data_IF_549831658846
#
_entry.id   IF_549831658846
#
_cell.length_a   1.000
_cell.length_b   1.000
_cell.length_c   1.000
_cell.angle_alpha   90.00
_cell.angle_beta   90.00
_cell.angle_gamma   90.00
#
_symmetry.space_group_name_H-M   'P 1'
#
loop_
_entity.id
_entity.type
_entity.pdbx_description
1 polymer ?
#
# COMPACT_ATOMS: atom_id res chain seq x y z
N UNK A 1 9.81 -28.68 -6.56
CA UNK A 1 9.33 -27.54 -6.12
C UNK A 1 8.56 -27.36 -5.15
N UNK A 2 7.01 -28.00 -5.43
CA UNK A 2 5.75 -27.81 -4.58
C UNK A 2 6.30 -28.74 -3.52
N UNK A 3 6.75 -29.61 -3.60
CA UNK A 3 6.79 -30.46 -2.38
C UNK A 3 7.89 -29.97 -0.75
N UNK A 4 8.61 -28.80 -1.56
CA UNK A 4 9.71 -28.18 -0.97
C UNK A 4 8.65 -26.70 -0.15
N UNK A 5 8.37 -25.86 -0.86
CA UNK A 5 7.26 -24.89 -0.20
C UNK A 5 6.06 -25.66 0.82
N UNK A 6 5.44 -26.54 0.53
CA UNK A 6 5.12 -27.35 1.21
C UNK A 6 5.16 -27.85 2.49
N UNK A 7 6.44 -28.07 2.29
CA UNK A 7 7.60 -28.92 3.43
C UNK A 7 8.20 -27.28 4.48
N UNK A 8 8.52 -26.59 4.31
CA UNK A 8 9.10 -25.33 4.64
C UNK A 8 7.72 -24.75 5.24
N UNK A 9 6.45 -24.58 4.73
CA UNK A 9 4.92 -24.32 5.42
C UNK A 9 5.21 -24.88 6.84
N UNK A 10 4.97 -26.07 6.59
CA UNK A 10 4.46 -26.97 7.66
C UNK A 10 5.35 -27.25 8.67
N UNK A 11 6.94 -26.86 8.48
CA UNK A 11 7.92 -26.99 8.87
C UNK A 11 7.77 -25.39 10.44
N UNK A 12 7.73 -23.98 9.68
CA UNK A 12 7.11 -23.04 10.27
C UNK A 12 6.10 -22.80 11.14
N UNK A 13 4.85 -23.60 10.63
CA UNK A 13 3.80 -24.16 11.03
C UNK A 13 4.43 -24.71 12.92
N UNK A 14 4.78 -25.71 12.53
CA UNK A 14 5.10 -26.70 13.79
C UNK A 14 6.24 -25.71 14.93
N UNK A 15 6.95 -24.80 13.72
CA UNK A 15 7.80 -24.57 14.95
C UNK A 15 7.34 -23.49 15.81
N UNK A 16 6.25 -22.60 14.96
CA UNK A 16 5.08 -21.85 15.56
C UNK A 16 4.35 -21.88 16.75
N UNK A 17 4.18 -23.57 16.36
CA UNK A 17 3.27 -24.42 17.71
C UNK A 17 4.06 -24.67 18.64
N UNK A 18 5.14 -24.76 18.58
CA UNK A 18 6.04 -25.09 19.90
C UNK A 18 6.44 -24.27 20.32
N UNK A 19 7.03 -22.55 19.54
CA UNK A 19 7.21 -21.78 20.17
C UNK A 19 6.20 -20.91 21.34
N UNK A 20 5.01 -20.99 20.69
CA UNK A 20 3.27 -20.58 21.58
C UNK A 20 3.21 -21.14 22.56
N UNK A 21 3.88 -22.87 22.95
CA UNK A 21 3.94 -23.67 23.92
C UNK A 21 4.72 -23.68 24.82
N UNK A 22 5.68 -22.80 24.52
CA UNK A 22 6.95 -23.25 25.48
C UNK A 22 7.07 -21.27 25.79
N UNK A 23 5.98 -20.26 25.93
CA UNK A 23 6.14 -19.10 25.61
C UNK A 23 7.34 -18.13 25.24
N UNK A 24 7.78 -18.41 24.04
CA UNK A 24 8.89 -18.24 23.38
C UNK A 24 8.07 -17.40 22.52
N UNK A 25 8.27 -16.01 22.89
CA UNK A 25 7.80 -15.26 22.02
C UNK A 25 8.69 -14.50 20.93
N UNK A 26 10.05 -14.65 20.92
CA UNK A 26 10.94 -14.36 19.82
C UNK A 26 10.70 -15.44 18.79
N UNK A 27 11.14 -16.76 19.33
CA UNK A 27 10.92 -17.73 18.39
C UNK A 27 9.53 -17.58 18.01
N UNK A 28 8.03 -17.39 18.37
CA UNK A 28 6.84 -17.68 18.11
C UNK A 28 6.64 -16.52 16.92
N UNK A 29 7.21 -15.10 17.44
CA UNK A 29 7.56 -13.88 16.13
C UNK A 29 8.02 -14.53 14.94
N UNK A 30 9.58 -14.87 15.29
CA UNK A 30 10.45 -15.90 14.00
C UNK A 30 9.40 -16.28 12.91
N UNK A 31 8.97 -17.65 13.76
CA UNK A 31 8.36 -18.59 12.99
C UNK A 31 6.67 -18.05 12.27
N UNK A 32 6.27 -17.03 12.67
CA UNK A 32 4.78 -16.70 12.13
C UNK A 32 5.31 -15.20 10.92
N UNK A 33 6.51 -14.59 11.18
CA UNK A 33 7.13 -13.87 10.41
C UNK A 33 7.31 -14.76 8.68
N UNK A 34 8.34 -16.00 8.76
CA UNK A 34 8.13 -17.12 8.03
C UNK A 34 7.34 -17.76 7.18
N UNK A 35 5.70 -17.79 8.03
CA UNK A 35 4.55 -17.97 7.72
C UNK A 35 4.21 -17.20 6.54
N UNK A 36 4.12 -15.57 7.79
CA UNK A 36 4.02 -14.79 6.56
C UNK A 36 4.27 -14.47 5.25
N UNK A 37 5.72 -14.59 4.98
CA UNK A 37 6.95 -14.56 3.90
C UNK A 37 5.70 -15.57 2.84
N UNK A 38 5.85 -16.93 3.24
CA UNK A 38 5.23 -18.09 2.26
C UNK A 38 3.83 -17.58 1.69
N UNK A 39 2.60 -17.09 2.47
CA UNK A 39 1.45 -16.87 2.35
C UNK A 39 1.78 -15.34 1.54
N UNK A 40 2.59 -14.22 1.79
CA UNK A 40 2.95 -13.57 0.44
C UNK A 40 3.51 -13.64 -0.35
N UNK A 41 4.44 -14.30 -0.36
CA UNK A 41 4.78 -15.22 -1.76
C UNK A 41 3.77 -16.06 -2.80
N UNK A 42 2.81 -16.43 -2.20
CA UNK A 42 1.35 -16.99 -2.88
C UNK A 42 0.99 -15.69 -3.23
N UNK A 43 0.44 -14.82 -2.49
CA UNK A 43 -0.34 -13.54 -2.97
C UNK A 43 0.57 -12.75 -4.31
N UNK A 44 1.90 -12.78 -4.18
CA UNK A 44 2.74 -12.00 -5.68
C UNK A 44 2.50 -13.17 -6.40
N UNK A 45 2.57 -14.28 -6.13
CA UNK A 45 2.07 -15.22 -7.67
C UNK A 45 0.77 -15.02 -8.41
N UNK A 46 -0.32 -14.50 -7.36
CA UNK A 46 -1.94 -14.54 -7.61
C UNK A 46 -1.57 -13.22 -8.14
N UNK A 47 -0.94 -12.21 -7.78
CA UNK A 47 -1.24 -10.92 -8.06
C UNK A 47 -0.26 -10.71 -9.61
N UNK A 48 0.53 -11.60 -10.50
CA UNK A 48 1.94 -11.78 -11.49
C UNK A 48 0.32 -12.27 -12.01
N UNK A 49 -0.10 -13.42 -11.96
CA UNK A 49 -1.12 -13.56 -12.50
C UNK A 49 -2.27 -13.02 -13.51
N UNK A 50 -2.91 -12.14 -12.59
CA UNK A 50 -3.82 -11.24 -12.72
C UNK A 50 -3.15 -9.82 -13.40
N UNK A 51 -1.98 -9.18 -13.32
CA UNK A 51 -1.49 -8.50 -14.10
C UNK A 51 -0.92 -8.81 -15.60
N UNK A 52 -0.18 -9.76 -15.37
CA UNK A 52 -0.10 -10.65 -16.68
C UNK A 52 -1.27 -10.66 -17.88
N UNK A 53 -2.43 -11.69 -17.37
CA UNK A 53 -3.86 -11.33 -17.68
C UNK A 53 -4.66 -10.63 -18.26
N UNK A 54 -4.14 -9.21 -17.88
CA UNK A 54 -4.65 -8.14 -18.09
C UNK A 54 -3.57 -7.33 -18.84
N UNK A 55 -2.41 -7.10 -18.80
CA UNK A 55 -1.63 -6.55 -19.88
C UNK A 55 -1.31 -7.07 -21.23
N UNK A 56 -1.28 -8.72 -21.05
CA UNK A 56 -1.36 -9.02 -22.69
C UNK A 56 -2.31 -9.36 -23.14
N UNK A 57 -3.62 -8.40 -22.96
CA UNK A 57 -4.55 -7.56 -24.02
C UNK A 57 -4.10 -6.64 -24.68
N UNK A 58 -3.13 -5.91 -23.81
CA UNK A 58 -2.99 -4.59 -24.41
C UNK A 58 -1.43 -4.53 -24.93
N UNK A 59 -1.15 -5.65 -24.53
CA UNK A 59 0.62 -5.66 -24.68
C UNK A 59 1.16 -6.74 -25.47
N UNK A 60 1.83 -6.84 -26.52
CA UNK A 60 2.47 -7.93 -26.57
C UNK A 60 3.69 -7.83 -25.95
N UNK A 61 4.52 -8.39 -24.90
CA UNK A 61 5.28 -8.57 -24.25
C UNK A 61 6.99 -8.32 -25.25
N UNK A 62 6.64 -9.45 -26.39
CA UNK A 62 8.13 -10.03 -27.01
C UNK A 62 8.87 -11.08 -26.46
N UNK A 63 8.77 -11.49 -25.41
CA UNK A 63 9.41 -11.62 -24.20
C UNK A 63 9.05 -13.10 -23.66
N UNK A 64 9.69 -14.13 -24.28
CA UNK A 64 9.03 -15.17 -23.54
C UNK A 64 9.19 -16.11 -22.25
N UNK A 65 10.15 -14.87 -21.81
CA UNK A 65 10.29 -15.55 -20.27
C UNK A 65 9.32 -15.33 -19.34
N UNK A 66 8.54 -13.93 -19.74
CA UNK A 66 7.27 -13.49 -18.78
C UNK A 66 6.20 -14.56 -18.88
N UNK A 67 5.81 -15.09 -20.23
CA UNK A 67 4.72 -16.15 -20.72
C UNK A 67 4.63 -17.50 -19.93
N UNK A 68 6.10 -17.79 -19.95
CA UNK A 68 6.33 -19.09 -19.13
C UNK A 68 6.32 -18.97 -17.92
N UNK A 69 6.65 -17.87 -17.43
CA UNK A 69 6.29 -17.66 -15.82
C UNK A 69 5.05 -17.62 -15.14
N UNK A 70 3.89 -17.22 -16.15
CA UNK A 70 2.93 -17.00 -15.92
C UNK A 70 2.17 -18.53 -16.00
N UNK A 71 2.66 -19.40 -17.14
CA UNK A 71 1.91 -20.43 -16.95
C UNK A 71 2.63 -21.15 -15.87
N UNK A 72 3.88 -21.80 -15.80
CA UNK A 72 4.39 -21.56 -14.60
C UNK A 72 3.63 -21.22 -12.96
N UNK A 73 3.38 -20.49 -12.37
CA UNK A 73 2.54 -19.86 -11.80
C UNK A 73 1.13 -20.39 -11.71
N UNK A 74 0.51 -20.39 -12.68
CA UNK A 74 -1.07 -20.69 -13.05
C UNK A 74 -1.04 -22.76 -12.81
N UNK A 75 -0.26 -23.14 -12.97
CA UNK A 75 -0.20 -24.64 -12.47
C UNK A 75 0.49 -24.60 -11.17
N UNK A 76 1.68 -24.29 -10.53
CA UNK A 76 1.74 -23.77 -9.17
C UNK A 76 0.93 -23.29 -8.08
N UNK A 77 0.20 -22.37 -8.31
CA UNK A 77 -0.82 -21.86 -7.31
C UNK A 77 -2.40 -22.94 -6.72
N UNK A 78 -2.44 -23.35 -7.58
CA UNK A 78 -3.40 -24.40 -7.14
C UNK A 78 -2.93 -25.76 -6.21
N UNK A 79 -1.78 -25.72 -5.95
CA UNK A 79 -1.06 -26.91 -5.35
C UNK A 79 -0.36 -25.88 -3.92
N UNK A 80 -0.33 -24.80 -3.58
CA UNK A 80 0.07 -24.20 -2.67
C UNK A 80 -1.12 -24.28 -1.81
N UNK A 81 -1.51 -25.34 -1.16
CA UNK A 81 -2.59 -25.70 0.17
C UNK A 81 -1.92 -24.97 1.39
N UNK A 82 -1.06 -23.54 1.84
CA UNK A 82 -1.12 -23.09 3.04
C UNK A 82 -2.14 -23.16 3.19
N UNK A 83 -2.37 -23.31 4.68
CA UNK A 83 -3.88 -23.64 5.75
C UNK A 83 -5.45 -24.00 4.67
N UNK A 84 -5.00 -25.35 4.25
CA UNK A 84 -5.86 -26.08 3.67
C UNK A 84 -6.14 -27.40 4.88
N UNK A 85 -5.67 -26.84 5.64
CA UNK A 85 -5.64 -28.05 6.96
C UNK A 85 -6.70 -27.80 7.68
N UNK A 86 -7.97 -28.67 7.34
CA UNK A 86 -9.17 -27.83 7.88
C UNK A 86 -8.75 -27.28 9.72
N UNK A 87 -9.34 -26.47 10.32
CA UNK A 87 -8.94 -26.30 11.90
C UNK A 87 -10.24 -27.69 12.29
N UNK A 88 -10.28 -28.55 12.35
CA UNK A 88 -11.28 -29.74 12.90
C UNK A 88 -12.66 -29.28 13.61
N UNK A 89 -13.41 -28.76 12.20
CA UNK A 89 -14.49 -28.27 13.13
C UNK A 89 -15.37 -29.25 13.88
N UNK A 90 -15.30 -28.61 15.16
CA UNK A 90 -16.67 -29.68 16.52
C UNK A 90 -17.75 -29.87 15.73
N UNK A 91 -17.78 -30.83 14.82
CA UNK A 91 -19.33 -31.93 14.88
C UNK A 91 -20.00 -32.07 15.62
N UNK A 92 -19.72 -32.06 16.90
CA UNK A 92 -20.38 -32.45 18.00
C UNK A 92 -21.88 -31.99 18.76
N UNK A 93 -21.98 -30.73 17.53
CA UNK A 93 -23.31 -29.87 17.73
C UNK A 93 -24.08 -29.98 15.83
N UNK A 94 -23.74 -31.04 15.40
CA UNK A 94 -23.93 -30.82 14.06
C UNK A 94 -25.03 -32.08 13.81
N UNK A 95 -25.77 -32.47 14.45
CA UNK A 95 -26.56 -33.35 14.35
C UNK A 95 -27.79 -33.20 13.14
N UNK A 96 -27.77 -34.29 12.18
CA UNK A 96 -28.29 -33.68 10.67
C UNK A 96 -29.96 -33.85 11.27
N UNK A 97 -30.88 -32.94 11.40
CA UNK A 97 -32.25 -33.67 12.16
C UNK A 97 -33.27 -33.45 10.58
N UNK A 98 -33.18 -32.45 9.96
CA UNK A 98 -33.80 -32.59 8.86
C UNK A 98 -33.11 -32.50 7.06
N UNK A 99 -33.63 -32.96 6.30
CA UNK A 99 -33.11 -33.22 4.74
C UNK A 99 -34.02 -32.91 4.32
N UNK A 100 -33.81 -31.78 3.31
CA UNK A 100 -35.09 -31.17 2.17
C UNK A 100 -33.98 -31.07 1.22
N UNK A 101 -34.06 -31.79 0.29
CA UNK A 101 -33.86 -31.44 -1.22
C UNK A 101 -34.52 -30.56 -2.40
N UNK A 102 -34.33 -29.48 -2.17
CA UNK A 102 -34.98 -29.15 -3.66
C UNK A 102 -34.09 -29.40 -4.56
N UNK A 103 -34.50 -29.69 -5.81
CA UNK A 103 -34.33 -29.85 -6.98
C UNK A 103 -33.98 -28.42 -7.63
N UNK A 104 -33.15 -27.73 -8.02
CA UNK A 104 -32.77 -26.60 -8.89
C UNK A 104 -32.51 -27.34 -10.39
N UNK A 105 -33.57 -27.11 -10.98
CA UNK A 105 -33.89 -27.71 -12.47
C UNK A 105 -32.24 -27.25 -13.55
N UNK A 106 -32.11 -27.90 -14.77
CA UNK A 106 -31.20 -27.67 -15.38
C UNK A 106 -31.36 -25.42 -15.90
N UNK A 107 -30.34 -25.30 -15.50
CA UNK A 107 -29.66 -23.60 -16.18
C UNK A 107 -29.02 -23.84 -17.44
N UNK A 108 -29.74 -23.09 -18.91
CA UNK A 108 -29.26 -23.28 -20.17
C UNK A 108 -28.60 -21.97 -19.83
N UNK A 109 -26.94 -22.33 -20.10
CA UNK A 109 -25.81 -21.23 -20.43
C UNK A 109 -26.26 -20.76 -21.52
N UNK A 110 -26.51 -19.51 -21.24
CA UNK A 110 -26.47 -18.33 -22.92
C UNK A 110 -25.78 -18.02 -23.19
N UNK A 111 -24.65 -18.32 -24.14
CA UNK A 111 -23.71 -18.26 -24.51
C UNK A 111 -24.26 -16.83 -25.69
N UNK A 112 -24.59 -15.71 -24.95
CA UNK A 112 -24.69 -14.36 -25.78
C UNK A 112 -23.31 -13.82 -26.25
N UNK A 113 -23.25 -13.68 -27.88
CA UNK A 113 -22.00 -12.57 -27.81
C UNK A 113 -22.39 -11.39 -28.41
N UNK A 114 -21.84 -10.65 -27.16
CA UNK A 114 -22.22 -9.57 -26.40
C UNK A 114 -20.88 -9.50 -25.51
N UNK A 115 -20.24 -7.82 -25.23
CA UNK A 115 -19.53 -7.52 -24.82
C UNK A 115 -19.01 -8.28 -23.11
N UNK A 116 -18.00 -8.75 -23.13
CA UNK A 116 -17.38 -9.83 -21.41
C UNK A 116 -17.50 -8.71 -20.69
N UNK A 117 -17.57 -8.89 -19.46
CA UNK A 117 -17.41 -8.09 -18.65
C UNK A 117 -15.92 -7.64 -18.83
N UNK A 118 -15.96 -6.32 -18.86
CA UNK A 118 -14.55 -6.24 -18.24
C UNK A 118 -14.22 -6.01 -17.31
N UNK A 119 -12.62 -6.90 -16.90
CA UNK A 119 -12.47 -7.27 -15.12
C UNK A 119 -12.38 -6.11 -14.47
N UNK A 120 -13.04 -5.67 -13.38
CA UNK A 120 -12.61 -4.32 -12.94
C UNK A 120 -11.18 -4.37 -12.90
N UNK A 121 -11.05 -2.73 -12.99
CA UNK A 121 -9.64 -2.04 -12.61
C UNK A 121 -9.31 -2.59 -11.91
N UNK A 122 -7.55 -2.88 -11.32
CA UNK A 122 -7.40 -3.43 -10.03
C UNK A 122 -7.21 -2.36 -8.97
N UNK A 123 -7.75 -3.11 -7.81
CA UNK A 123 -7.52 -2.48 -6.72
C UNK A 123 -6.14 -2.96 -6.02
N UNK A 124 -5.90 -1.88 -5.23
CA UNK A 124 -4.58 -2.19 -4.60
C UNK A 124 -4.38 -4.36 -4.76
N UNK A 125 -3.88 -5.04 -5.07
CA UNK A 125 -3.92 -6.31 -5.65
C UNK A 125 -2.55 -6.86 -4.87
N UNK A 126 -2.03 -6.89 -3.47
CA UNK A 126 -0.91 -7.88 -3.18
C UNK A 126 -0.30 -7.12 -1.99
N UNK A 127 -0.83 -6.25 -1.64
CA UNK A 127 0.47 -5.07 -0.53
C UNK A 127 -0.15 -5.64 1.10
N UNK A 128 -0.87 -6.78 1.31
CA UNK A 128 -1.75 -6.59 2.68
C UNK A 128 -1.46 -7.17 4.24
N UNK A 129 -0.17 -6.74 3.60
CA UNK A 129 0.69 -6.52 4.96
C UNK A 129 2.08 -5.53 5.03
N UNK A 130 2.34 -5.21 3.96
CA UNK A 130 3.76 -4.37 4.03
C UNK A 130 2.99 -2.92 3.29
N UNK A 131 1.83 -2.84 2.79
CA UNK A 131 1.12 -1.47 2.79
C UNK A 131 0.09 -1.47 4.14
N UNK A 132 0.05 -2.24 4.76
CA UNK A 132 -0.67 -2.42 6.04
C UNK A 132 -0.01 -2.16 7.13
N UNK A 133 1.74 -2.27 6.92
CA UNK A 133 2.49 -1.62 8.24
C UNK A 133 3.26 -0.09 7.62
N UNK A 134 2.75 0.24 6.50
CA UNK A 134 3.62 1.33 6.51
C UNK A 134 2.29 2.33 6.08
N UNK A 135 0.94 1.85 5.80
CA UNK A 135 -0.20 2.74 6.27
C UNK A 135 -0.43 3.12 7.35
N UNK A 136 -0.28 1.78 8.55
CA UNK A 136 -0.54 2.34 9.81
C UNK A 136 1.26 2.73 10.28
N UNK A 137 2.19 3.15 9.51
CA UNK A 137 3.19 4.23 9.71
C UNK A 137 3.01 5.46 9.20
N UNK A 138 2.44 5.03 8.32
CA UNK A 138 1.90 6.49 7.77
C UNK A 138 0.59 7.31 9.01
N UNK A 139 -0.50 6.29 9.19
CA UNK A 139 -1.19 6.80 10.11
C UNK A 139 -0.45 8.09 11.89
N UNK A 140 0.40 6.56 11.94
CA UNK A 140 1.44 7.16 13.10
C UNK A 140 1.97 8.25 13.29
N UNK A 141 2.65 8.17 12.00
CA UNK A 141 3.22 9.62 11.35
C UNK A 141 1.70 11.10 11.33
N UNK A 142 0.46 10.90 10.70
CA UNK A 142 -0.46 11.39 11.01
C UNK A 142 -0.62 11.98 12.09
N UNK A 143 -1.12 11.30 12.88
CA UNK A 143 -1.36 11.46 14.16
C UNK A 143 -0.58 12.05 15.11
N UNK A 144 0.92 11.85 14.96
CA UNK A 144 2.42 12.67 15.59
C UNK A 144 2.10 14.09 14.97
N UNK A 145 1.30 14.01 13.72
CA UNK A 145 2.05 15.35 12.60
C UNK A 145 0.58 16.06 13.19
N UNK A 146 -0.86 15.89 13.78
CA UNK A 146 -1.38 16.30 13.78
C UNK A 146 -1.55 16.80 15.66
N UNK A 147 -1.09 16.16 16.53
CA UNK A 147 -0.92 16.55 17.76
C UNK A 147 0.17 17.47 18.29
N UNK A 148 1.01 17.97 16.97
CA UNK A 148 1.92 18.74 16.87
C UNK A 148 1.52 20.66 16.75
N UNK A 149 0.94 20.25 15.77
CA UNK A 149 -0.22 21.61 15.86
C UNK A 149 -1.56 21.92 16.27
N UNK A 150 -1.52 23.24 16.81
CA UNK A 150 -2.79 23.55 17.33
C UNK A 150 -3.35 24.83 16.88
N UNK A 151 -4.74 24.91 16.41
CA UNK A 151 -5.40 25.80 15.98
C UNK A 151 -6.07 25.51 14.89
N UNK A 152 -6.96 26.81 14.17
CA UNK A 152 -7.52 26.38 13.25
C UNK A 152 -6.90 26.55 11.41
N UNK A 153 -6.34 24.58 11.74
CA UNK A 153 -5.55 24.30 10.44
C UNK A 153 -5.94 22.71 10.54
N UNK A 154 -6.27 22.41 9.02
CA UNK A 154 -6.71 20.89 8.51
C UNK A 154 -5.67 20.37 8.78
N UNK A 155 -6.01 19.01 8.84
CA UNK A 155 -4.80 17.68 8.72
C UNK A 155 -4.40 17.61 7.26
N UNK A 156 -5.20 17.80 6.30
CA UNK A 156 -3.97 18.47 4.93
C UNK A 156 -3.37 19.67 5.12
N UNK A 157 -3.51 20.46 5.43
CA UNK A 157 -2.47 22.02 5.45
C UNK A 157 -1.57 21.35 6.74
N UNK A 158 -1.00 20.93 7.54
CA UNK A 158 -0.60 19.78 8.59
C UNK A 158 0.61 19.01 7.66
N UNK A 159 0.25 18.19 7.41
CA UNK A 159 0.50 16.97 5.89
C UNK A 159 1.37 17.57 4.66
N UNK A 160 0.51 18.77 4.49
CA UNK A 160 1.69 19.68 3.15
C UNK A 160 2.46 20.03 3.67
N UNK A 161 2.51 21.00 4.82
CA UNK A 161 3.63 21.35 5.64
C UNK A 161 4.43 20.70 5.87
N UNK A 162 4.43 19.39 6.28
CA UNK A 162 5.47 18.53 6.78
C UNK A 162 6.51 18.33 6.10
N UNK A 163 5.44 17.44 5.31
CA UNK A 163 5.92 16.68 3.68
C UNK A 163 6.61 17.57 2.55
N UNK A 164 5.59 18.74 2.53
CA UNK A 164 6.53 19.19 0.69
C UNK A 164 7.11 20.43 1.21
N UNK A 165 6.59 21.12 2.61
CA UNK A 165 7.25 22.68 2.44
C UNK A 165 8.43 22.45 3.38
N UNK A 166 8.52 21.53 4.64
CA UNK A 166 9.78 21.36 5.53
C UNK A 166 10.47 20.49 4.95
N UNK A 167 10.11 19.64 4.64
CA UNK A 167 10.79 17.99 3.91
C UNK A 167 11.80 18.89 2.91
N UNK A 168 11.13 19.49 1.87
CA UNK A 168 11.63 19.67 0.77
C UNK A 168 12.77 20.63 1.06
N UNK A 169 12.77 21.50 1.75
CA UNK A 169 13.60 22.11 1.95
C UNK A 169 15.00 21.54 2.85
N UNK A 170 14.20 20.75 3.86
CA UNK A 170 15.74 20.07 4.12
C UNK A 170 16.40 18.88 3.60
N UNK A 171 16.06 18.53 1.97
CA UNK A 171 16.70 17.93 1.02
C UNK A 171 17.28 18.82 0.39
N UNK A 172 17.14 19.94 0.57
CA UNK A 172 17.76 20.78 -0.42
C UNK A 172 19.26 21.49 0.25
N UNK A 173 19.76 21.01 1.69
CA UNK A 173 20.74 20.73 2.20
C UNK A 173 21.80 20.11 2.08
N UNK A 174 22.66 20.47 1.50
CA UNK A 174 23.83 19.51 0.80
C UNK A 174 24.53 18.95 2.54
N UNK A 175 24.60 19.65 3.52
CA UNK A 175 24.86 19.33 4.76
C UNK A 175 24.34 18.22 5.19
N UNK A 176 23.04 18.14 5.49
CA UNK A 176 21.98 16.92 5.55
C UNK A 176 22.23 15.67 4.75
N UNK A 177 22.46 16.40 3.31
CA UNK A 177 22.77 14.89 2.76
C UNK A 177 24.45 14.40 3.31
N UNK A 178 25.13 15.43 3.46
CA UNK A 178 26.19 14.95 3.74
C UNK A 178 26.42 13.54 5.16
N UNK A 179 25.50 14.68 6.01
CA UNK A 179 25.72 13.33 7.10
C UNK A 179 24.70 12.77 7.22
N UNK A 180 23.52 12.70 6.61
CA UNK A 180 22.85 11.34 6.24
C UNK A 180 23.53 9.97 5.88
N UNK A 181 24.13 10.44 4.81
CA UNK A 181 25.34 9.02 3.81
C UNK A 181 26.47 8.82 4.80
N UNK A 182 26.92 9.29 5.79
CA UNK A 182 27.76 9.05 6.64
C UNK A 182 28.37 8.60 8.44
N UNK A 183 26.88 8.99 8.53
CA UNK A 183 26.42 8.83 9.88
C UNK A 183 25.49 7.47 10.13
N UNK A 184 25.40 7.24 10.99
CA UNK A 184 23.85 6.10 11.90
C UNK A 184 23.26 7.00 11.75
N UNK A 185 21.06 6.53 11.42
CA UNK A 185 20.28 7.25 11.65
C UNK A 185 20.43 7.87 13.44
N UNK A 186 20.86 7.76 14.54
CA UNK A 186 20.81 7.81 15.80
C UNK A 186 22.19 8.84 15.99
N UNK A 187 23.01 9.06 14.96
CA UNK A 187 23.91 9.90 15.04
C UNK A 187 23.48 11.11 14.45
N UNK A 188 23.04 11.09 13.46
CA UNK A 188 22.03 12.16 12.27
C UNK A 188 20.95 12.77 12.99
N UNK A 189 20.14 12.21 13.83
CA UNK A 189 18.94 12.54 14.85
C UNK A 189 19.47 13.50 16.15
N UNK A 190 21.01 13.34 16.41
CA UNK A 190 21.37 14.03 17.31
C UNK A 190 22.24 15.00 16.91
N UNK A 191 22.68 15.27 15.65
CA UNK A 191 23.41 16.37 15.18
C UNK A 191 22.68 17.73 15.50
N UNK A 192 23.29 18.70 15.39
CA UNK A 192 23.24 20.34 16.19
C UNK A 192 22.99 20.51 14.05
N UNK A 193 23.69 20.09 13.62
CA UNK A 193 23.38 20.71 12.05
C UNK A 193 21.85 20.20 11.88
N UNK A 194 21.21 19.53 11.78
CA UNK A 194 19.84 18.95 11.77
C UNK A 194 18.81 19.77 12.15
N UNK A 195 19.07 20.06 13.68
CA UNK A 195 18.58 21.26 14.42
C UNK A 195 18.63 22.90 14.04
N UNK A 196 19.41 22.90 13.47
CA UNK A 196 20.11 24.67 12.92
C UNK A 196 19.12 24.57 11.64
N UNK A 197 19.29 23.24 10.58
CA UNK A 197 19.38 23.19 9.18
C UNK A 197 17.43 23.24 9.32
N UNK A 198 16.40 22.56 10.41
CA UNK A 198 15.36 22.42 10.65
C UNK A 198 14.63 24.14 11.24
N UNK A 199 15.44 24.59 12.16
CA UNK A 199 15.23 25.82 11.90
C UNK A 199 15.36 26.75 11.02
N UNK A 200 15.99 27.12 10.28
CA UNK A 200 16.51 27.58 8.66
C UNK A 200 15.17 27.35 7.97
N UNK A 201 14.80 25.99 7.97
CA UNK A 201 14.00 25.36 6.53
C UNK A 201 12.65 26.32 7.31
N UNK A 202 11.90 26.29 8.42
CA UNK A 202 10.99 26.97 9.27
C UNK A 202 10.69 28.31 9.02
N UNK A 203 12.20 28.92 9.28
CA UNK A 203 12.20 30.32 9.20
C UNK A 203 11.82 30.76 7.82
N UNK A 204 12.87 30.20 6.33
CA UNK A 204 12.48 30.25 4.77
C UNK A 204 11.05 29.86 4.46
N UNK A 205 10.27 28.47 5.32
CA UNK A 205 9.10 28.36 4.51
C UNK A 205 8.37 29.43 5.01
N UNK A 206 8.46 30.57 6.31
CA UNK A 206 7.28 31.33 6.71
C UNK A 206 7.95 32.57 5.60
N UNK A 207 8.96 32.77 5.31
CA UNK A 207 9.24 33.95 4.80
C UNK A 207 8.81 33.86 3.26
N UNK A 208 9.14 32.87 2.63
CA UNK A 208 8.42 32.77 1.49
C UNK A 208 7.09 32.27 1.57
N UNK A 209 5.90 31.58 1.90
CA UNK A 209 4.88 31.29 2.01
C UNK A 209 4.47 33.21 2.32
N UNK A 210 5.18 33.92 3.07
CA UNK A 210 4.28 35.50 3.41
C UNK A 210 4.84 36.16 2.45
N UNK A 211 5.89 36.05 1.41
CA UNK A 211 6.13 36.97 0.23
C UNK A 211 5.26 36.33 -0.76
N UNK A 212 5.12 34.99 -1.39
CA UNK A 212 3.75 34.53 -2.16
C UNK A 212 2.65 35.53 -1.83
N UNK A 213 2.65 34.87 -0.56
CA UNK A 213 1.03 35.74 -0.43
C UNK A 213 0.55 36.82 -0.72
N UNK A 214 1.38 37.51 0.25
CA UNK A 214 1.56 39.28 -0.15
C UNK A 214 1.52 39.50 -1.70
N UNK A 215 2.36 38.86 -2.69
CA UNK A 215 2.65 39.56 -3.67
C UNK A 215 1.09 38.55 -4.71
N UNK A 216 0.41 37.55 -3.91
CA UNK A 216 -1.24 37.90 -4.89
C UNK A 216 -2.11 38.10 -4.41
N UNK A 217 -2.25 39.14 -3.14
CA UNK A 217 -2.94 39.67 -2.42
C UNK A 217 -2.84 40.86 -3.48
N UNK A 218 -1.53 41.44 -3.40
CA UNK A 218 -1.04 43.26 -4.06
C UNK A 218 -1.23 42.98 -5.49
N UNK A 219 -1.25 41.78 -6.37
CA UNK A 219 -1.15 42.19 -8.17
C UNK A 219 -2.12 41.26 -8.48
N UNK A 220 -3.03 41.63 -9.27
CA UNK A 220 -4.18 40.84 -9.74
C UNK A 220 -3.34 40.54 -10.93
N UNK A 221 -2.39 40.97 -11.44
CA UNK A 221 -1.64 40.04 -12.91
C UNK A 221 -1.10 38.33 -11.85
N UNK A 222 -0.43 38.75 -10.90
CA UNK A 222 -0.62 37.48 -10.11
C UNK A 222 -1.40 36.24 -10.12
N UNK A 223 -2.87 36.95 -9.76
CA UNK A 223 -3.89 36.20 -9.38
C UNK A 223 -4.81 35.40 -10.41
N UNK A 224 -4.60 36.76 -11.38
CA UNK A 224 -4.76 35.95 -12.91
C UNK A 224 -3.61 34.80 -13.60
N UNK A 225 -2.42 35.12 -13.47
CA UNK A 225 -1.62 33.68 -13.37
C UNK A 225 -1.45 32.29 -12.87
N UNK A 226 -1.92 33.20 -11.42
CA UNK A 226 -2.27 32.11 -10.67
C UNK A 226 -3.32 30.73 -11.00
N UNK A 227 -4.62 31.82 -11.28
CA UNK A 227 -5.69 31.21 -11.88
C UNK A 227 -6.08 30.35 -13.11
N UNK A 228 -4.70 30.67 -14.12
CA UNK A 228 -4.78 30.34 -15.73
C UNK A 228 -3.84 29.06 -15.62
N UNK A 229 -2.75 28.88 -14.60
CA UNK A 229 -2.18 27.95 -14.21
C UNK A 229 -2.82 26.85 -13.48
N UNK A 230 -3.93 27.02 -12.52
CA UNK A 230 -4.39 26.00 -11.48
C UNK A 230 -5.57 25.81 -12.75
N UNK A 231 -6.36 26.52 -14.06
CA UNK A 231 -7.12 26.16 -14.88
C UNK A 231 -6.80 24.69 -15.98
N UNK A 232 -5.42 25.28 -16.16
CA UNK A 232 -4.87 24.79 -17.72
C UNK A 232 -3.84 23.42 -16.42
N UNK A 233 -2.89 23.40 -16.70
CA UNK A 233 -1.85 22.70 -16.19
C UNK A 233 -2.24 21.91 -14.63
N UNK A 234 -2.90 22.32 -14.20
CA UNK A 234 -2.97 22.76 -12.92
C UNK A 234 -4.51 21.24 -12.80
N UNK A 235 -5.69 21.61 -13.69
CA UNK A 235 -6.41 21.17 -14.18
C UNK A 235 -7.60 20.74 -12.96
N UNK A 236 -7.76 21.72 -11.90
CA UNK A 236 -8.44 21.95 -10.76
C UNK A 236 -9.79 21.96 -11.53
N UNK A 237 -10.30 22.12 -12.17
CA UNK A 237 -11.99 22.41 -12.92
C UNK A 237 -12.53 20.50 -12.81
N UNK A 238 -11.21 20.03 -13.36
CA UNK A 238 -11.64 18.76 -13.62
C UNK A 238 -11.28 17.48 -12.09
N UNK A 239 -10.72 17.94 -11.45
CA UNK A 239 -10.07 17.67 -10.29
C UNK A 239 -11.31 17.73 -9.60
N UNK A 240 -11.65 19.24 -9.19
CA UNK A 240 -12.84 19.20 -8.30
C UNK A 240 -14.30 18.05 -9.11
N UNK A 241 -14.57 18.50 -10.19
CA UNK A 241 -15.81 17.46 -10.63
C UNK A 241 -15.65 16.13 -10.35
N UNK A 242 -14.34 15.25 -10.26
CA UNK A 242 -14.14 14.24 -9.79
C UNK A 242 -14.62 13.65 -8.55
N UNK A 243 -13.91 14.86 -7.74
CA UNK A 243 -13.95 14.78 -6.22
C UNK A 243 -16.08 14.82 -6.56
N UNK A 244 -16.54 15.86 -6.94
CA UNK A 244 -17.66 15.68 -6.72
C UNK A 244 -18.58 14.11 -7.28
N UNK A 245 -17.86 13.45 -7.88
CA UNK A 245 -18.36 12.10 -8.40
C UNK A 245 -18.40 10.85 -7.62
N UNK A 246 -17.28 10.95 -6.73
CA UNK A 246 -17.14 9.93 -5.52
C UNK A 246 -17.34 10.24 -4.55
N UNK A 247 -18.51 11.05 -4.00
CA UNK A 247 -19.17 10.83 -3.24
C UNK A 247 -20.87 11.25 -3.48
N UNK A 248 -21.40 9.84 -3.46
CA UNK A 248 -22.96 10.27 -3.92
C UNK A 248 -23.99 10.25 -2.58
#
# INVERSE_FOLDING_TARGET
>A
MVSRLLHHYKVAQEKHKIAMAEDDVRAAEAAQNELNALVLFKHDMAAYQRMYAFLSQIFDYGNTAIEKRFIFYKRLLPLLAFGREREGIDLSKVILTHHALKHQGNRALSLNHGEYPKLQPLGESGSGSVQEKEKAHLYEIIARVNDLFEGDITESDRLVYVNNVIKGKLMESAILVQQAVNNSQKQFANSPDLSDELMNAIMDALAAHGTMSKQALDSERVREGLKETLLGPGRLYEALRERSDLHP
#
